data_IF_555957572516
#
_entry.id   IF_555957572516
#
_cell.length_a   1.000
_cell.length_b   1.000
_cell.length_c   1.000
_cell.angle_alpha   90.00
_cell.angle_beta   90.00
_cell.angle_gamma   90.00
#
_symmetry.space_group_name_H-M   'P 1'
#
loop_
_entity.id
_entity.type
_entity.pdbx_description
1 polymer ?
#
# COMPACT_ATOMS: atom_id res chain seq x y z
N UNK A 1 13.26 21.97 13.80
CA UNK A 1 14.55 20.64 13.86
C UNK A 1 14.16 19.75 15.08
N UNK A 2 13.45 19.22 15.59
CA UNK A 2 13.25 18.50 16.72
C UNK A 2 13.42 16.35 16.21
N UNK A 3 13.34 16.40 15.01
CA UNK A 3 13.22 15.12 14.18
C UNK A 3 14.42 14.79 13.78
N UNK A 4 15.21 15.99 13.52
CA UNK A 4 16.57 15.42 13.49
C UNK A 4 17.85 15.07 14.48
N UNK A 5 17.58 15.50 15.39
CA UNK A 5 17.87 15.25 16.53
C UNK A 5 17.95 13.65 17.10
N UNK A 6 16.57 13.22 16.77
CA UNK A 6 15.63 12.37 17.65
C UNK A 6 16.17 11.25 16.77
N UNK A 7 16.56 11.22 15.43
CA UNK A 7 17.66 10.30 14.34
C UNK A 7 18.85 9.78 14.51
N UNK A 8 19.76 10.74 15.39
CA UNK A 8 21.02 10.60 15.49
C UNK A 8 20.66 10.24 16.99
N UNK A 9 20.17 10.15 17.87
CA UNK A 9 19.95 9.92 19.18
C UNK A 9 19.65 7.90 18.77
N UNK A 10 18.94 7.81 17.81
CA UNK A 10 18.52 6.56 17.47
C UNK A 10 20.10 5.78 16.80
N UNK A 11 20.76 6.59 16.11
CA UNK A 11 21.98 5.95 15.21
C UNK A 11 22.81 5.52 16.48
N UNK A 12 22.93 6.45 17.35
CA UNK A 12 24.44 6.65 18.47
C UNK A 12 23.36 4.86 19.50
N UNK A 13 22.52 5.06 19.78
CA UNK A 13 22.13 3.79 20.58
C UNK A 13 22.50 2.90 19.38
N UNK A 14 21.72 2.65 18.18
CA UNK A 14 21.94 1.36 17.35
C UNK A 14 23.96 0.96 17.60
N UNK A 15 24.69 1.93 17.55
CA UNK A 15 25.83 2.01 17.33
C UNK A 15 26.61 1.29 18.55
N UNK A 16 26.06 1.79 19.84
CA UNK A 16 26.18 0.73 21.11
C UNK A 16 25.40 -0.51 21.14
N UNK A 17 24.24 -0.70 20.66
CA UNK A 17 23.84 -1.86 20.79
C UNK A 17 24.96 -3.12 19.78
N UNK A 18 25.29 -2.38 18.31
CA UNK A 18 26.29 -3.19 17.74
C UNK A 18 27.84 -3.61 18.43
N UNK A 19 28.28 -2.25 18.96
CA UNK A 19 29.21 -2.33 20.60
C UNK A 19 28.89 -3.31 20.91
N UNK A 20 28.34 -4.24 21.74
CA UNK A 20 27.55 -4.78 22.58
C UNK A 20 27.30 -6.14 22.25
N UNK A 21 27.49 -6.52 20.66
CA UNK A 21 27.31 -7.36 20.15
C UNK A 21 25.25 -8.28 20.56
N UNK A 22 24.49 -6.82 20.59
CA UNK A 22 23.49 -6.68 20.43
C UNK A 22 22.79 -6.48 19.85
N UNK A 23 22.96 -7.63 18.72
CA UNK A 23 22.42 -7.82 17.04
C UNK A 23 20.46 -7.33 17.15
N UNK A 24 19.91 -8.25 18.24
CA UNK A 24 18.55 -8.27 18.31
C UNK A 24 17.92 -6.39 17.97
N UNK A 25 18.56 -5.90 19.46
CA UNK A 25 18.18 -4.54 20.00
C UNK A 25 18.81 -3.74 18.68
N UNK A 26 20.20 -3.77 17.98
CA UNK A 26 20.45 -3.41 16.86
C UNK A 26 19.57 -3.38 15.75
N UNK A 27 18.66 -4.36 15.26
CA UNK A 27 17.76 -4.55 14.37
C UNK A 27 16.93 -3.94 14.48
N UNK A 28 16.34 -4.00 15.59
CA UNK A 28 14.56 -3.27 15.96
C UNK A 28 15.46 -1.79 15.82
N UNK A 29 16.32 -0.98 16.98
CA UNK A 29 16.44 -0.01 16.17
C UNK A 29 16.72 0.42 14.30
N UNK A 30 17.45 -0.77 13.84
CA UNK A 30 17.70 0.02 12.08
C UNK A 30 15.89 -0.36 11.43
N UNK A 31 15.28 -1.15 11.81
CA UNK A 31 13.97 -0.68 11.67
C UNK A 31 13.08 0.40 11.85
N UNK A 32 13.09 0.73 13.21
CA UNK A 32 13.09 2.15 13.83
C UNK A 32 13.23 3.37 13.12
N UNK A 33 14.78 3.59 13.12
CA UNK A 33 14.96 4.58 12.01
C UNK A 33 15.02 4.76 10.15
N UNK A 34 14.84 3.07 9.73
CA UNK A 34 14.09 3.20 8.60
C UNK A 34 12.50 3.52 7.93
N UNK A 35 12.05 3.54 9.42
CA UNK A 35 10.77 3.87 9.22
C UNK A 35 10.94 5.19 8.93
N UNK A 36 11.10 5.94 9.91
CA UNK A 36 11.50 7.61 10.07
C UNK A 36 12.05 8.10 9.31
N UNK A 37 13.16 7.55 8.38
CA UNK A 37 13.79 8.05 7.04
C UNK A 37 12.91 7.70 5.98
N UNK A 38 11.73 6.86 5.93
CA UNK A 38 10.74 6.82 4.93
C UNK A 38 9.28 7.49 4.96
N UNK A 39 9.20 7.89 6.12
CA UNK A 39 7.70 9.18 6.32
C UNK A 39 8.64 10.19 6.26
N UNK A 40 9.76 10.83 6.37
CA UNK A 40 10.27 11.90 6.18
C UNK A 40 10.71 11.98 4.43
N UNK A 41 10.80 11.26 3.65
CA UNK A 41 10.96 11.58 2.11
C UNK A 41 9.64 11.24 1.71
N UNK A 42 8.36 10.78 2.07
CA UNK A 42 7.22 10.77 1.97
C UNK A 42 6.50 12.25 1.99
N UNK A 43 7.22 13.14 3.17
CA UNK A 43 6.56 14.20 3.28
C UNK A 43 7.25 15.17 2.51
N UNK A 44 8.81 15.25 1.54
CA UNK A 44 9.53 16.08 0.73
C UNK A 44 9.25 15.99 -0.36
N UNK A 45 8.35 15.18 -1.02
CA UNK A 45 7.88 15.31 -2.14
C UNK A 45 6.84 16.33 -2.50
N UNK A 46 6.99 17.33 -3.40
CA UNK A 46 5.88 18.22 -4.03
C UNK A 46 4.83 17.78 -4.47
N UNK A 47 4.24 18.42 -4.23
CA UNK A 47 2.35 18.05 -4.52
C UNK A 47 1.93 17.00 -3.51
N UNK A 48 2.37 16.45 -2.36
CA UNK A 48 1.43 15.79 -1.55
C UNK A 48 0.51 16.73 -0.53
N UNK A 49 -0.35 17.14 -1.10
CA UNK A 49 -1.84 17.92 -0.28
C UNK A 49 -2.41 17.11 1.12
N UNK A 50 -1.66 15.75 1.20
CA UNK A 50 -1.25 14.77 2.41
C UNK A 50 -0.87 13.78 2.68
N UNK A 51 0.33 13.41 3.38
CA UNK A 51 1.48 12.34 3.27
C UNK A 51 0.36 11.23 2.22
N UNK A 52 0.98 11.06 1.30
CA UNK A 52 0.44 9.65 0.32
C UNK A 52 0.88 8.59 1.36
N UNK A 53 0.08 8.26 2.39
CA UNK A 53 -0.47 6.96 3.15
C UNK A 53 -0.20 6.04 2.47
N UNK A 54 1.17 5.51 2.05
CA UNK A 54 1.60 4.81 0.93
C UNK A 54 0.73 3.17 0.87
N UNK A 55 -0.14 3.04 -0.05
CA UNK A 55 -1.06 2.07 -0.28
C UNK A 55 -0.72 0.55 0.43
N UNK A 56 0.72 0.79 0.32
CA UNK A 56 1.32 -0.03 0.26
C UNK A 56 1.92 -0.18 2.19
N UNK A 57 0.82 -0.91 2.79
CA UNK A 57 1.02 -1.42 4.14
C UNK A 57 2.24 -2.13 3.95
N UNK A 58 2.86 -2.01 5.34
CA UNK A 58 4.22 -3.24 5.65
C UNK A 58 3.90 -4.37 5.72
N UNK A 59 3.94 -5.65 4.75
CA UNK A 59 3.68 -7.12 4.91
C UNK A 59 3.95 -7.62 6.56
N UNK A 60 3.25 -8.15 7.31
CA UNK A 60 3.39 -8.74 8.54
C UNK A 60 3.94 -10.04 8.47
N UNK A 61 4.51 -10.69 8.57
CA UNK A 61 5.01 -12.08 9.38
C UNK A 61 4.14 -12.77 9.61
N UNK A 62 4.09 -14.13 9.11
CA UNK A 62 2.75 -14.71 9.69
C UNK A 62 1.26 -14.56 8.39
N UNK A 63 1.17 -13.20 8.23
CA UNK A 63 -0.01 -12.69 7.60
C UNK A 63 -0.04 -13.34 5.76
N UNK A 64 1.33 -13.93 5.85
CA UNK A 64 1.67 -14.26 4.15
C UNK A 64 1.35 -15.71 4.03
N UNK A 65 -0.26 -15.69 3.92
CA UNK A 65 -0.95 -17.03 3.46
C UNK A 65 -1.46 -16.95 2.38
N UNK A 66 -1.38 -18.00 1.36
CA UNK A 66 -2.35 -17.87 0.40
C UNK A 66 -3.68 -17.13 0.04
N UNK A 67 -3.92 -16.06 -0.49
CA UNK A 67 -4.80 -14.84 -0.64
C UNK A 67 -4.99 -13.95 0.54
N UNK A 68 -3.85 -13.71 1.38
CA UNK A 68 -3.60 -11.99 1.48
C UNK A 68 -3.58 -10.80 0.46
N UNK A 69 -2.94 -11.17 -0.92
CA UNK A 69 -2.69 -9.87 -1.83
C UNK A 69 -3.98 -10.27 -2.34
N UNK A 70 -5.29 -9.70 -2.24
CA UNK A 70 -6.67 -10.01 -3.18
C UNK A 70 -6.98 -8.63 -3.62
N UNK A 71 -6.36 -8.10 -4.59
CA UNK A 71 -6.72 -6.42 -5.09
C UNK A 71 -8.15 -6.36 -5.32
N UNK A 72 -8.67 -5.41 -4.27
CA UNK A 72 -10.15 -5.17 -4.15
C UNK A 72 -9.93 -3.74 -5.20
N UNK A 73 -10.91 -4.28 -6.11
CA UNK A 73 -11.28 -3.17 -7.56
C UNK A 73 -12.28 -1.78 -6.57
N UNK A 74 -11.69 -0.92 -6.88
CA UNK A 74 -12.65 0.21 -6.34
C UNK A 74 -13.18 1.01 -8.17
N UNK A 75 -14.40 0.51 -7.83
CA UNK A 75 -15.25 1.34 -8.69
C UNK A 75 -14.92 3.09 -8.85
N UNK A 76 -14.94 3.71 -10.02
CA UNK A 76 -14.89 5.35 -9.78
C UNK A 76 -16.44 6.12 -9.47
N UNK A 77 -16.40 6.86 -8.87
CA UNK A 77 -17.07 7.62 -7.82
C UNK A 77 -18.31 8.16 -9.06
N UNK A 78 -19.61 7.51 -8.01
CA UNK A 78 -20.81 7.25 -9.57
C UNK A 78 -21.19 6.70 -10.63
N UNK A 79 -20.32 5.48 -10.61
CA UNK A 79 -20.27 4.06 -11.15
C UNK A 79 -21.51 3.27 -10.89
N UNK A 80 -22.03 3.09 -12.14
CA UNK A 80 -23.26 2.24 -12.02
C UNK A 80 -23.17 1.01 -12.89
N UNK A 81 -23.15 -0.33 -12.21
CA UNK A 81 -22.86 -1.18 -12.90
C UNK A 81 -24.48 -1.49 -13.83
N UNK A 82 -24.29 -2.01 -15.03
CA UNK A 82 -25.32 -2.36 -16.30
C UNK A 82 -26.11 -3.74 -15.49
N UNK A 83 -27.36 -3.31 -15.57
CA UNK A 83 -28.30 -4.18 -15.12
C UNK A 83 -28.11 -5.64 -15.97
N UNK A 84 -27.94 -6.47 -14.99
CA UNK A 84 -28.06 -8.20 -15.44
C UNK A 84 -29.30 -8.35 -16.74
N UNK A 85 -28.82 -8.79 -17.95
CA UNK A 85 -29.58 -9.39 -19.13
C UNK A 85 -30.50 -10.34 -18.36
N UNK A 86 -32.31 -10.45 -18.87
CA UNK A 86 -32.87 -11.68 -18.76
C UNK A 86 -32.16 -12.43 -18.98
N UNK A 87 -31.94 -13.82 -18.38
CA UNK A 87 -31.49 -15.01 -17.94
C UNK A 87 -31.59 -15.94 -19.39
N UNK A 88 -32.86 -15.50 -19.65
CA UNK A 88 -33.10 -16.08 -21.17
C UNK A 88 -32.87 -15.02 -22.71
N UNK A 89 -31.57 -14.25 -22.28
CA UNK A 89 -31.22 -13.56 -23.35
C UNK A 89 -29.53 -14.26 -23.48
N UNK A 90 -29.27 -15.07 -23.01
CA UNK A 90 -27.88 -15.74 -23.45
C UNK A 90 -28.10 -16.29 -24.77
N UNK A 91 -28.04 -15.91 -25.84
CA UNK A 91 -28.01 -16.10 -27.53
C UNK A 91 -28.18 -15.38 -28.66
N UNK A 92 -28.59 -13.99 -28.47
CA UNK A 92 -28.75 -13.25 -29.64
C UNK A 92 -28.07 -11.89 -28.91
N UNK A 93 -27.03 -11.44 -30.24
CA UNK A 93 -26.18 -10.69 -30.68
C UNK A 93 -26.90 -9.63 -30.97
N UNK A 94 -26.96 -8.16 -30.18
CA UNK A 94 -27.74 -6.95 -30.65
C UNK A 94 -26.91 -6.56 -31.96
N UNK A 95 -27.72 -6.74 -33.04
CA UNK A 95 -27.23 -6.78 -34.80
C UNK A 95 -27.87 -7.44 -35.87
N UNK A 96 -28.76 -8.51 -35.40
CA UNK A 96 -29.06 -9.60 -36.63
C UNK A 96 -29.94 -8.14 -37.55
N UNK A 97 -29.57 -7.99 -38.27
CA UNK A 97 -30.00 -7.21 -39.87
C UNK A 97 -31.62 -7.52 -40.16
N UNK A 98 -32.04 -6.57 -39.86
CA UNK A 98 -33.90 -6.45 -40.25
C UNK A 98 -33.62 -6.64 -41.93
N UNK A 99 -34.29 -8.04 -42.08
CA UNK A 99 -34.85 -8.18 -43.52
C UNK A 99 -36.10 -7.79 -43.52
N UNK A 100 -36.67 -6.63 -44.35
CA UNK A 100 -38.09 -6.68 -44.57
C UNK A 100 -38.83 -7.50 -45.65
N UNK A 101 -39.75 -8.22 -45.58
CA UNK A 101 -40.35 -8.68 -46.18
C UNK A 101 -42.00 -8.10 -45.88
#
# INVERSE_FOLDING_TARGET
MPQENHLSELEEEMAQAVASEDFETAAALRDRIDLIRRDLRVMEQPGADAPQASYLRRQEPGKMGLGTNQSSYVPPKGWVPPTKPDPMTAGHSKGGRRVKG
#
